data_IF_096067425708
#
_entry.id   IF_096067425708
#
_cell.length_a   1.000
_cell.length_b   1.000
_cell.length_c   1.000
_cell.angle_alpha   90.00
_cell.angle_beta   90.00
_cell.angle_gamma   90.00
#
_symmetry.space_group_name_H-M   'P 1'
#
loop_
_entity.id
_entity.type
_entity.pdbx_description
1 polymer ?
#
# COMPACT_ATOMS: atom_id res chain seq x y z
N UNK A 1 -18.90 -10.52 -11.08
CA UNK A 1 -17.12 -10.36 -11.43
C UNK A 1 -17.03 -11.25 -11.94
N UNK A 2 -15.78 -11.03 -12.95
CA UNK A 2 -15.34 -12.70 -13.58
C UNK A 2 -13.78 -12.76 -12.72
N UNK A 3 -14.07 -13.98 -12.47
CA UNK A 3 -13.07 -14.79 -11.18
C UNK A 3 -11.66 -15.45 -12.27
N UNK A 4 -12.42 -14.75 -13.16
CA UNK A 4 -11.13 -15.64 -14.73
C UNK A 4 -9.91 -14.80 -14.32
N UNK A 5 -8.19 -15.59 -14.46
CA UNK A 5 -7.14 -14.46 -14.52
C UNK A 5 -7.36 -13.91 -16.06
N UNK A 6 -6.63 -12.62 -15.50
CA UNK A 6 -6.37 -11.85 -16.81
C UNK A 6 -5.35 -12.49 -17.78
N UNK A 7 -6.11 -12.77 -19.18
CA UNK A 7 -5.17 -13.16 -19.90
C UNK A 7 -4.20 -12.59 -20.52
N UNK A 8 -2.50 -12.83 -20.75
CA UNK A 8 -2.01 -11.54 -21.40
C UNK A 8 -2.28 -11.33 -22.47
N UNK A 9 -2.53 -10.25 -23.00
CA UNK A 9 -2.58 -9.51 -24.19
C UNK A 9 -1.45 -9.53 -24.69
N UNK A 10 -1.59 -8.84 -26.13
CA UNK A 10 -0.51 -9.22 -27.07
C UNK A 10 0.88 -8.13 -27.11
N UNK A 11 1.98 -8.70 -27.54
CA UNK A 11 3.04 -7.91 -26.99
C UNK A 11 3.92 -7.05 -27.51
N UNK A 12 3.11 -5.49 -27.66
CA UNK A 12 3.30 -4.58 -27.94
C UNK A 12 3.62 -3.38 -26.94
N UNK A 13 2.44 -3.46 -25.82
CA UNK A 13 2.67 -2.79 -25.02
C UNK A 13 3.50 -2.84 -23.59
N UNK A 14 4.21 -2.08 -23.10
CA UNK A 14 4.50 -1.71 -21.87
C UNK A 14 3.76 -2.85 -20.87
N UNK A 15 4.53 -3.79 -20.04
CA UNK A 15 3.87 -4.31 -19.54
C UNK A 15 4.38 -5.09 -18.22
N UNK A 16 4.26 -4.49 -17.19
CA UNK A 16 5.12 -4.88 -15.63
C UNK A 16 4.57 -5.97 -14.99
N UNK A 17 5.57 -6.73 -14.85
CA UNK A 17 5.61 -7.74 -14.01
C UNK A 17 5.09 -7.99 -12.08
N UNK A 18 4.77 -8.60 -11.38
CA UNK A 18 4.50 -8.17 -10.20
C UNK A 18 5.87 -7.80 -9.26
N UNK A 19 7.01 -9.05 -10.07
CA UNK A 19 7.76 -8.71 -9.31
C UNK A 19 8.91 -6.91 -9.96
N UNK A 20 8.43 -6.58 -11.07
CA UNK A 20 9.17 -5.31 -11.13
C UNK A 20 8.21 -4.15 -10.47
N UNK A 21 6.81 -4.51 -10.58
CA UNK A 21 6.16 -3.89 -8.97
C UNK A 21 6.42 -4.03 -7.72
N UNK A 22 7.13 -5.14 -7.18
CA UNK A 22 7.65 -5.30 -5.59
C UNK A 22 8.85 -4.37 -5.38
N UNK A 23 9.71 -4.57 -6.53
CA UNK A 23 11.07 -3.80 -6.58
C UNK A 23 11.20 -2.42 -6.91
N UNK A 24 10.17 -1.40 -7.46
CA UNK A 24 9.55 -0.49 -7.74
C UNK A 24 9.18 0.32 -6.27
N UNK A 25 7.86 -0.60 -5.79
CA UNK A 25 7.31 0.06 -4.51
C UNK A 25 8.81 -0.09 -3.16
N UNK A 26 9.38 -1.35 -3.29
CA UNK A 26 10.62 -1.13 -2.31
C UNK A 26 11.58 -0.06 -2.53
N UNK A 27 11.80 0.25 -3.67
CA UNK A 27 13.24 1.41 -3.99
C UNK A 27 12.41 2.57 -3.61
N UNK A 28 11.03 2.89 -3.96
CA UNK A 28 10.37 4.44 -3.36
C UNK A 28 10.14 4.15 -1.61
N UNK A 29 9.58 3.06 -1.42
CA UNK A 29 10.15 3.15 0.36
C UNK A 29 10.68 3.78 0.97
N UNK A 30 12.15 2.63 0.20
CA UNK A 30 13.60 3.30 0.58
C UNK A 30 14.15 4.29 0.43
N UNK A 31 13.33 5.53 -0.55
CA UNK A 31 13.49 6.71 -0.68
C UNK A 31 12.92 7.21 0.06
N UNK A 32 11.40 6.95 0.85
CA UNK A 32 11.19 7.79 1.75
C UNK A 32 11.22 7.38 3.11
N UNK A 33 11.64 6.42 3.56
CA UNK A 33 12.38 5.64 4.61
C UNK A 33 13.86 6.38 5.11
N UNK A 34 14.77 6.87 3.68
CA UNK A 34 16.07 7.32 4.00
C UNK A 34 15.88 8.82 4.10
N UNK A 35 14.44 9.91 3.82
CA UNK A 35 13.82 11.19 3.83
C UNK A 35 13.64 11.11 5.36
N UNK A 36 12.99 10.49 6.06
CA UNK A 36 12.32 10.29 7.65
C UNK A 36 13.84 10.14 8.34
N UNK A 37 14.95 9.04 7.78
CA UNK A 37 16.14 9.28 8.63
C UNK A 37 17.52 10.17 8.23
N UNK A 38 17.81 9.87 7.44
CA UNK A 38 19.19 10.77 6.80
C UNK A 38 19.18 11.54 6.52
N UNK A 39 17.96 11.74 5.45
CA UNK A 39 18.52 12.68 4.70
C UNK A 39 16.97 13.98 4.20
N UNK A 40 16.98 14.22 5.14
CA UNK A 40 15.25 14.76 5.76
C UNK A 40 15.05 16.04 4.92
N UNK A 41 16.46 16.96 4.38
CA UNK A 41 16.29 17.78 3.63
C UNK A 41 15.86 17.57 2.39
N UNK A 42 16.29 16.59 1.78
CA UNK A 42 15.52 16.08 0.70
C UNK A 42 14.19 15.69 -0.01
N UNK A 43 13.37 16.20 0.69
CA UNK A 43 11.39 16.47 0.06
C UNK A 43 11.53 15.96 -0.85
N UNK A 44 12.06 15.76 -1.88
CA UNK A 44 11.97 14.99 -3.36
C UNK A 44 11.53 13.28 -2.93
N UNK A 45 12.32 13.04 -2.10
CA UNK A 45 12.30 11.36 -1.75
C UNK A 45 11.13 11.14 -1.20
N UNK A 46 11.00 11.64 -0.48
CA UNK A 46 9.83 11.38 0.69
C UNK A 46 8.88 11.93 -0.45
N UNK A 47 8.31 12.17 -1.25
CA UNK A 47 7.41 13.20 -2.57
C UNK A 47 7.56 11.22 -3.30
N UNK A 48 8.43 11.06 -3.91
CA UNK A 48 8.89 9.93 -4.47
C UNK A 48 8.18 8.95 -3.79
N UNK A 49 8.26 8.74 -2.62
CA UNK A 49 7.68 7.71 -1.64
C UNK A 49 6.58 7.65 -1.22
N UNK A 50 5.64 8.38 -1.70
CA UNK A 50 4.39 8.33 -1.40
C UNK A 50 3.89 7.51 -2.66
N UNK A 51 4.33 7.16 -3.59
CA UNK A 51 4.10 5.91 -4.28
C UNK A 51 4.03 4.56 -3.61
N UNK A 52 4.85 4.49 -3.20
CA UNK A 52 4.85 2.79 -2.48
C UNK A 52 3.79 1.97 -2.23
N UNK A 53 3.09 2.95 -0.95
CA UNK A 53 1.92 2.36 -0.14
C UNK A 53 0.75 1.88 -1.27
N UNK A 54 0.30 3.16 -2.41
CA UNK A 54 -0.61 3.09 -2.98
C UNK A 54 -0.36 0.93 -4.03
N UNK A 55 0.91 1.07 -4.54
CA UNK A 55 1.45 -0.30 -5.19
C UNK A 55 1.71 -0.93 -4.40
N UNK A 56 1.79 -1.39 -2.65
CA UNK A 56 1.64 -2.44 -2.10
C UNK A 56 0.19 -2.54 -1.36
N UNK A 57 -0.96 -1.79 -1.95
CA UNK A 57 -2.05 -1.83 -1.27
C UNK A 57 -2.83 -2.63 -2.81
N UNK A 58 -2.46 -2.31 -3.83
CA UNK A 58 -3.00 -3.08 -5.01
C UNK A 58 -2.55 -4.56 -5.10
N UNK A 59 -0.94 -4.67 -4.77
CA UNK A 59 -0.46 -6.10 -5.04
C UNK A 59 -0.97 -7.10 -3.58
N UNK A 60 -1.08 -6.11 -2.86
CA UNK A 60 -1.88 -7.23 -1.46
C UNK A 60 -3.30 -7.64 -1.55
N UNK A 61 -3.86 -6.78 -2.36
CA UNK A 61 -5.45 -7.29 -3.27
C UNK A 61 -5.30 -8.35 -4.54
N UNK A 62 -4.19 -8.39 -5.43
CA UNK A 62 -3.75 -9.00 -6.16
C UNK A 62 -3.35 -10.29 -5.69
N UNK A 63 -2.67 -10.45 -4.40
CA UNK A 63 -2.06 -11.82 -3.58
C UNK A 63 -3.16 -12.86 -2.98
N UNK A 64 -3.83 -11.94 -2.74
CA UNK A 64 -5.28 -12.48 -2.06
C UNK A 64 -5.95 -13.04 -3.33
N UNK A 65 -6.82 -12.77 -4.18
CA UNK A 65 -7.02 -13.07 -5.24
C UNK A 65 -6.10 -14.57 -6.18
N UNK A 66 -4.39 -14.52 -6.13
CA UNK A 66 -4.08 -15.41 -6.32
C UNK A 66 -3.48 -16.47 -5.42
N UNK A 67 -3.79 -16.69 -3.96
CA UNK A 67 -3.41 -16.97 -2.61
C UNK A 67 -4.38 -18.55 -2.97
N UNK A 68 -3.82 -19.74 -2.93
CA UNK A 68 -4.40 -21.39 -2.69
C UNK A 68 -4.77 -21.22 -1.20
N UNK A 69 -4.28 -19.97 -0.06
CA UNK A 69 -3.94 -20.51 1.08
C UNK A 69 -4.10 -19.15 1.98
N UNK A 70 -5.34 -18.59 1.66
CA UNK A 70 -5.82 -17.64 2.45
C UNK A 70 -5.03 -17.56 3.79
N UNK A 71 -5.35 -18.35 4.70
CA UNK A 71 -4.82 -18.78 6.17
C UNK A 71 -3.57 -18.54 6.13
N UNK A 72 -2.58 -19.11 5.78
CA UNK A 72 -1.07 -18.98 5.53
C UNK A 72 -0.70 -17.54 4.59
N UNK A 73 -1.32 -16.90 3.79
CA UNK A 73 -1.36 -15.72 3.55
C UNK A 73 -1.27 -14.38 4.65
N UNK A 74 -2.24 -14.58 5.09
CA UNK A 74 -2.46 -13.85 6.10
C UNK A 74 -1.68 -14.30 7.55
N UNK A 75 -1.24 -15.19 8.11
CA UNK A 75 -0.24 -15.50 9.13
C UNK A 75 1.09 -15.09 8.76
N UNK A 76 1.61 -15.06 7.41
CA UNK A 76 3.04 -14.97 6.82
C UNK A 76 2.64 -12.85 7.16
N UNK A 77 1.77 -12.54 6.81
CA UNK A 77 1.59 -10.65 6.82
C UNK A 77 1.47 -10.49 8.71
N UNK A 78 0.99 -11.25 9.07
CA UNK A 78 1.12 -11.27 10.67
C UNK A 78 2.71 -11.36 11.42
N UNK A 79 3.02 -12.78 11.10
CA UNK A 79 4.60 -13.14 11.14
C UNK A 79 5.55 -11.66 10.77
N UNK A 80 5.86 -10.98 9.61
CA UNK A 80 5.74 -10.10 8.94
C UNK A 80 5.91 -8.74 9.70
N UNK A 81 4.61 -8.36 10.27
CA UNK A 81 4.09 -7.28 10.93
C UNK A 81 4.64 -7.26 12.56
N UNK A 82 4.79 -8.47 13.07
CA UNK A 82 5.08 -8.44 14.58
C UNK A 82 6.60 -8.46 14.31
N UNK A 83 7.34 -9.18 13.48
CA UNK A 83 8.80 -8.94 12.64
C UNK A 83 9.26 -7.51 12.84
N UNK A 84 8.49 -6.80 11.62
CA UNK A 84 8.77 -5.24 11.55
C UNK A 84 8.98 -4.61 12.54
N UNK A 85 8.29 -4.82 13.81
CA UNK A 85 7.31 -3.76 14.96
C UNK A 85 8.82 -3.30 15.29
N UNK A 86 9.54 -3.90 16.30
CA UNK A 86 10.81 -3.46 16.60
C UNK A 86 11.89 -2.85 15.90
N UNK A 87 11.97 -3.19 14.43
CA UNK A 87 12.40 -1.98 13.25
C UNK A 87 11.82 -1.00 13.24
N UNK A 88 10.59 -0.58 12.94
CA UNK A 88 9.96 0.53 12.84
C UNK A 88 10.19 1.12 13.96
N UNK A 89 9.68 1.16 15.23
CA UNK A 89 9.38 1.55 16.24
C UNK A 89 10.53 2.27 16.84
N UNK A 90 12.32 1.76 16.21
CA UNK A 90 13.46 2.13 16.77
C UNK A 90 13.27 3.46 15.65
N UNK A 91 13.25 3.19 14.67
CA UNK A 91 13.28 4.37 12.93
C UNK A 91 12.29 5.34 13.41
N UNK A 92 11.12 5.05 13.68
CA UNK A 92 9.72 6.36 14.04
C UNK A 92 10.13 6.75 15.50
N UNK A 93 10.38 5.97 16.47
CA UNK A 93 10.08 6.28 17.70
C UNK A 93 11.47 6.50 18.59
N UNK A 94 12.44 5.80 17.93
CA UNK A 94 13.64 5.88 18.63
C UNK A 94 13.84 5.12 19.82
N UNK A 95 12.96 4.25 20.20
CA UNK A 95 12.97 3.06 21.00
C UNK A 95 12.43 2.01 20.85
N UNK A 96 12.66 0.58 21.54
CA UNK A 96 12.25 -0.14 21.32
C UNK A 96 10.90 -1.15 21.29
N UNK A 97 10.19 0.31 21.73
CA UNK A 97 8.09 0.03 21.62
C UNK A 97 7.74 1.48 21.90
N UNK A 98 7.25 1.44 20.68
CA UNK A 98 6.25 2.67 20.26
C UNK A 98 5.02 2.68 20.09
N UNK A 99 4.29 2.75 21.00
CA UNK A 99 2.80 1.76 20.62
C UNK A 99 2.11 2.69 19.67
N UNK A 100 2.16 3.95 19.44
CA UNK A 100 1.23 5.24 19.01
C UNK A 100 1.31 5.10 17.35
N UNK A 101 2.22 3.99 17.18
CA UNK A 101 2.17 4.17 15.29
C UNK A 101 2.93 2.76 15.31
N UNK A 102 1.99 2.06 14.75
CA UNK A 102 2.17 0.64 13.91
C UNK A 102 2.33 0.80 12.55
N UNK A 103 3.10 -0.58 11.96
CA UNK A 103 4.34 -0.33 10.88
C UNK A 103 2.93 -1.21 9.57
N UNK A 104 2.96 -0.72 8.56
CA UNK A 104 2.14 -0.79 7.38
C UNK A 104 1.54 -2.19 7.40
N UNK A 105 2.23 -3.23 7.53
CA UNK A 105 1.73 -4.28 7.33
C UNK A 105 0.52 -5.04 7.90
N UNK A 106 0.29 -4.28 9.46
CA UNK A 106 -0.81 -3.95 9.93
C UNK A 106 -1.98 -3.88 9.12
N UNK A 107 -2.00 -2.44 8.32
CA UNK A 107 -2.92 -2.42 7.26
C UNK A 107 -3.66 -3.01 6.28
N UNK A 108 -2.02 -3.70 5.91
CA UNK A 108 -2.33 -3.76 4.47
C UNK A 108 -3.13 -5.93 5.36
N UNK A 109 -3.37 -6.28 6.23
CA UNK A 109 -3.45 -7.38 7.62
C UNK A 109 -4.95 -7.06 7.45
N UNK A 110 -5.53 -6.14 8.24
CA UNK A 110 -6.78 -5.60 8.62
C UNK A 110 -7.65 -5.62 6.85
N UNK A 111 -7.09 -5.09 6.15
CA UNK A 111 -7.84 -4.38 4.51
C UNK A 111 -7.54 -6.29 3.94
N UNK A 112 -6.74 -7.26 4.28
CA UNK A 112 -7.16 -8.83 3.70
C UNK A 112 -8.16 -9.18 3.99
N UNK A 113 -7.64 -9.38 5.38
CA UNK A 113 -9.19 -9.79 6.56
C UNK A 113 -10.22 -8.95 5.99
N UNK A 114 -10.49 -7.73 5.83
CA UNK A 114 -11.92 -7.41 5.58
C UNK A 114 -12.25 -7.49 4.05
N UNK A 115 -11.34 -7.85 3.02
CA UNK A 115 -11.59 -8.29 1.79
C UNK A 115 -12.38 -9.78 1.89
N UNK A 116 -11.79 -10.65 2.93
CA UNK A 116 -11.94 -11.88 3.22
C UNK A 116 -13.62 -11.72 3.42
N UNK A 117 -13.98 -10.92 4.23
CA UNK A 117 -15.28 -11.08 5.11
C UNK A 117 -16.43 -10.50 3.89
N UNK A 118 -15.50 -9.42 3.53
CA UNK A 118 -16.85 -8.98 2.42
C UNK A 118 -17.38 -10.09 0.86
N UNK A 119 -15.99 -10.63 0.33
CA UNK A 119 -15.77 -11.85 -0.46
C UNK A 119 -16.84 -12.93 0.06
N UNK A 120 -17.00 -13.17 1.59
CA UNK A 120 -17.95 -14.16 2.05
C UNK A 120 -19.51 -14.06 1.82
N UNK A 121 -19.18 -12.27 2.21
CA UNK A 121 -20.74 -11.99 2.50
C UNK A 121 -21.51 -12.02 1.02
N UNK A 122 -20.64 -11.37 0.16
CA UNK A 122 -21.22 -11.25 -1.19
C UNK A 122 -21.76 -12.70 -2.20
N UNK A 123 -20.75 -13.51 -1.47
CA UNK A 123 -20.85 -15.14 -2.38
C UNK A 123 -22.27 -15.54 -1.64
N UNK A 124 -22.32 -15.22 -0.29
CA UNK A 124 -23.74 -15.51 0.55
C UNK A 124 -24.97 -15.26 0.15
N UNK A 125 -25.14 -14.00 -0.36
CA UNK A 125 -26.31 -13.01 0.14
C UNK A 125 -26.13 -12.20 -0.91
N UNK A 126 -27.72 -11.71 -1.24
CA UNK A 126 -28.30 -10.99 -2.40
C UNK A 126 -27.77 -9.51 -2.09
N UNK A 127 -27.46 -8.90 -3.11
CA UNK A 127 -26.98 -7.71 -3.28
C UNK A 127 -27.58 -6.68 -2.05
N UNK A 128 -28.75 -6.33 -1.83
CA UNK A 128 -29.08 -5.75 -0.93
C UNK A 128 -29.24 -5.72 0.43
N UNK A 129 -28.28 -7.47 0.95
CA UNK A 129 -27.88 -7.04 1.88
C UNK A 129 -26.15 -7.46 1.68
N UNK A 130 -25.55 -7.96 0.89
CA UNK A 130 -24.55 -7.53 0.83
C UNK A 130 -24.01 -5.96 0.97
N UNK A 131 -24.52 -5.12 0.20
CA UNK A 131 -23.92 -3.96 0.45
C UNK A 131 -23.87 -3.14 1.52
N UNK A 132 -24.53 -2.92 2.46
CA UNK A 132 -25.15 -2.20 3.79
C UNK A 132 -23.57 -2.92 4.78
N UNK A 133 -23.70 -4.53 4.52
CA UNK A 133 -22.76 -4.97 5.02
C UNK A 133 -21.00 -5.24 4.75
N UNK A 134 -20.74 -5.05 3.48
CA UNK A 134 -19.71 -4.20 2.59
C UNK A 134 -18.87 -3.23 3.53
N UNK A 135 -20.10 -1.97 3.33
CA UNK A 135 -19.91 -0.50 3.73
C UNK A 135 -19.37 -0.55 5.28
N UNK A 136 -20.62 -1.40 6.45
CA UNK A 136 -19.86 -1.32 7.69
C UNK A 136 -18.28 -2.45 7.86
N UNK A 137 -18.30 -3.16 7.12
CA UNK A 137 -16.78 -3.76 7.09
C UNK A 137 -15.54 -2.64 6.77
N UNK A 138 -16.46 -1.91 5.38
CA UNK A 138 -15.18 -1.14 5.45
C UNK A 138 -15.13 0.26 6.68
N UNK A 139 -16.47 0.55 6.88
CA UNK A 139 -16.40 1.41 8.04
C UNK A 139 -15.43 0.72 9.64
N UNK A 140 -15.57 -0.32 9.98
CA UNK A 140 -15.19 -1.12 10.75
C UNK A 140 -13.12 -1.30 10.51
N UNK A 141 -13.41 -0.93 9.44
CA UNK A 141 -11.58 -1.72 9.03
C UNK A 141 -10.99 -0.22 9.27
N UNK A 142 -11.62 0.92 8.85
CA UNK A 142 -10.97 2.05 8.88
C UNK A 142 -11.38 2.57 10.69
N UNK A 143 -12.14 2.02 10.94
CA UNK A 143 -12.29 2.53 12.77
C UNK A 143 -10.95 1.56 13.39
N UNK A 144 -11.14 0.46 13.03
CA UNK A 144 -10.06 -0.19 13.39
C UNK A 144 -8.29 0.19 13.04
N UNK A 145 -8.02 0.54 11.80
CA UNK A 145 -6.99 1.15 11.65
C UNK A 145 -6.62 2.54 12.26
N UNK A 146 -7.46 3.11 12.37
CA UNK A 146 -7.19 4.31 13.04
C UNK A 146 -6.88 4.27 14.69
N UNK A 147 -7.65 3.48 15.33
CA UNK A 147 -7.45 3.27 17.06
C UNK A 147 -6.25 2.57 16.99
N UNK A 148 -5.90 0.94 16.27
CA UNK A 148 -4.61 0.73 16.12
C UNK A 148 -3.84 1.43 15.54
N UNK A 149 -3.36 2.65 15.53
CA UNK A 149 -2.58 3.65 14.91
C UNK A 149 -1.68 3.03 14.28
N UNK A 150 -2.58 2.18 13.15
CA UNK A 150 -1.39 1.75 11.95
C UNK A 150 -0.79 2.63 10.62
N UNK A 151 -0.18 2.49 10.09
CA UNK A 151 0.85 3.25 8.86
C UNK A 151 -0.56 3.56 7.98
N UNK A 152 -0.97 4.71 7.73
CA UNK A 152 -2.04 5.21 7.30
C UNK A 152 -3.48 5.52 7.86
N UNK A 153 -3.40 5.43 8.69
CA UNK A 153 -4.47 4.72 9.63
C UNK A 153 -5.59 3.77 9.17
N UNK A 154 -7.39 4.57 9.49
CA UNK A 154 -8.03 4.05 8.09
C UNK A 154 -8.00 4.27 7.14
N UNK A 155 -7.43 4.86 6.56
CA UNK A 155 -7.00 5.61 5.47
C UNK A 155 -6.35 4.90 4.25
N UNK A 156 -5.50 4.20 4.83
CA UNK A 156 -4.74 3.06 4.50
C UNK A 156 -5.75 1.57 4.29
N UNK A 157 -6.22 1.40 5.09
CA UNK A 157 -7.11 0.15 5.03
C UNK A 157 -8.25 0.60 3.41
N UNK A 158 -8.93 1.68 4.28
CA UNK A 158 -9.85 1.75 2.98
C UNK A 158 -9.00 1.98 1.28
N UNK A 159 -7.77 2.60 1.26
CA UNK A 159 -7.09 2.17 0.33
C UNK A 159 -6.84 1.04 -0.47
N UNK A 160 -6.64 -0.22 0.70
CA UNK A 160 -7.06 -1.53 0.16
C UNK A 160 -8.27 -2.12 -0.40
N UNK A 161 -9.06 -1.82 0.33
CA UNK A 161 -10.51 -1.90 -0.18
C UNK A 161 -10.79 -1.24 -1.38
N UNK A 162 -10.20 0.51 -1.93
CA UNK A 162 -10.59 0.93 -2.84
C UNK A 162 -9.92 -0.05 -4.56
N UNK A 163 -9.10 -0.32 -3.91
CA UNK A 163 -8.36 -1.62 -4.87
C UNK A 163 -9.18 -2.72 -5.00
N UNK A 164 -9.77 -3.40 -3.96
CA UNK A 164 -10.53 -4.33 -4.03
C UNK A 164 -11.43 -4.81 -5.02
N UNK A 165 -12.79 -2.83 -4.57
CA UNK A 165 -13.87 -2.55 -5.57
C UNK A 165 -13.89 -2.23 -6.31
N UNK A 166 -12.76 -1.51 -7.13
CA UNK A 166 -12.38 -1.18 -8.37
C UNK A 166 -11.49 -1.91 -8.59
N UNK A 167 -11.35 -3.40 -8.41
CA UNK A 167 -10.66 -3.82 -9.13
C UNK A 167 -10.82 -4.49 -10.69
N UNK A 168 -10.02 -4.18 -11.58
CA UNK A 168 -10.21 -4.50 -13.12
C UNK A 168 -9.72 -3.46 -13.84
N UNK A 169 -9.59 -3.48 -15.17
CA UNK A 169 -9.66 -2.60 -16.33
C UNK A 169 -10.34 -1.86 -17.43
N UNK A 170 -11.84 -2.07 -16.51
CA UNK A 170 -12.96 -0.99 -17.14
C UNK A 170 -12.87 0.27 -17.11
N UNK A 171 -12.89 1.50 -17.46
CA UNK A 171 -12.65 2.52 -17.53
C UNK A 171 -14.00 3.25 -16.38
N UNK A 172 -14.75 2.99 -15.69
CA UNK A 172 -14.92 3.18 -14.49
C UNK A 172 -14.66 2.47 -13.37
N UNK A 173 -13.94 1.34 -13.76
CA UNK A 173 -12.60 1.11 -12.47
C UNK A 173 -11.60 1.79 -11.92
N UNK A 174 -11.08 2.10 -13.29
CA UNK A 174 -9.81 3.11 -13.66
C UNK A 174 -10.71 4.51 -13.05
N UNK A 175 -11.63 5.21 -13.13
CA UNK A 175 -12.07 6.03 -12.68
C UNK A 175 -12.24 6.25 -11.31
N UNK A 176 -12.80 5.03 -10.86
CA UNK A 176 -13.21 4.62 -9.31
C UNK A 176 -11.48 4.91 -8.48
N UNK A 177 -10.79 3.87 -9.27
CA UNK A 177 -9.45 4.35 -8.24
C UNK A 177 -8.91 5.62 -8.14
N UNK A 178 -8.61 6.41 -9.45
CA UNK A 178 -8.38 7.84 -9.60
C UNK A 178 -9.23 8.99 -8.83
N UNK A 179 -11.11 8.08 -8.56
CA UNK A 179 -11.63 9.25 -7.58
C UNK A 179 -11.17 8.96 -6.22
N UNK A 180 -11.36 7.38 -5.75
CA UNK A 180 -11.32 7.10 -4.24
C UNK A 180 -9.81 7.47 -3.59
N UNK A 181 -9.18 7.11 -4.68
CA UNK A 181 -7.38 7.93 -3.97
C UNK A 181 -7.38 8.93 -3.94
N UNK A 182 -8.23 10.05 -5.33
CA UNK A 182 -8.09 11.42 -4.98
C UNK A 182 -8.68 12.07 -3.54
N UNK A 183 -9.49 11.28 -2.79
CA UNK A 183 -10.27 11.66 -1.91
C UNK A 183 -9.75 10.99 -0.80
N UNK A 184 -9.09 10.15 -0.85
CA UNK A 184 -8.39 9.37 0.54
C UNK A 184 -6.67 9.84 0.49
N UNK A 185 -6.01 10.58 -0.40
CA UNK A 185 -4.85 11.22 -0.38
C UNK A 185 -4.94 12.36 0.32
N UNK A 186 -5.82 12.96 -0.66
CA UNK A 186 -5.58 15.03 -0.92
C UNK A 186 -6.85 15.51 0.08
N UNK A 187 -7.95 14.46 0.68
CA UNK A 187 -8.83 15.06 1.37
C UNK A 187 -8.68 14.60 2.85
N UNK A 188 -8.91 13.27 3.08
CA UNK A 188 -8.74 12.76 4.28
C UNK A 188 -7.41 12.59 4.72
N UNK A 189 -6.37 12.42 4.28
CA UNK A 189 -4.94 12.54 5.05
C UNK A 189 -4.26 13.62 4.93
N UNK A 190 -4.15 14.68 3.39
CA UNK A 190 -3.87 16.13 3.61
C UNK A 190 -2.69 16.23 3.47
N UNK A 191 -1.91 16.20 4.27
CA UNK A 191 -0.42 16.81 4.18
C UNK A 191 0.15 17.72 3.80
N UNK A 192 1.45 17.93 3.62
CA UNK A 192 2.16 19.05 3.17
C UNK A 192 1.50 19.65 2.09
N UNK A 193 1.84 21.34 1.77
CA UNK A 193 1.30 21.53 1.01
C UNK A 193 2.70 22.24 0.17
N UNK A 194 3.48 22.15 -0.87
CA UNK A 194 4.02 22.93 -1.71
C UNK A 194 3.30 23.51 -2.62
N UNK A 195 3.90 25.18 -2.56
CA UNK A 195 3.60 26.09 -3.49
C UNK A 195 4.22 25.91 -4.98
N UNK A 196 3.48 25.92 -6.15
CA UNK A 196 3.97 25.44 -6.97
C UNK A 196 3.46 26.36 -8.16
N UNK A 197 4.45 27.00 -9.31
CA UNK A 197 3.81 27.85 -10.40
C UNK A 197 3.86 27.17 -11.41
N UNK A 198 2.57 27.55 -12.07
CA UNK A 198 2.70 26.33 -13.34
C UNK A 198 1.96 27.87 -14.45
N UNK A 199 2.18 27.91 -15.27
CA UNK A 199 1.90 28.73 -16.31
C UNK A 199 1.39 30.78 -15.85
N UNK A 200 2.06 30.98 -14.65
CA UNK A 200 2.11 32.34 -13.97
C UNK A 200 1.03 32.39 -12.75
N UNK A 201 0.57 30.95 -12.83
CA UNK A 201 -0.65 31.21 -11.41
C UNK A 201 0.23 30.13 -10.63
N UNK A 202 -0.24 30.56 -9.19
CA UNK A 202 0.23 29.24 -7.83
C UNK A 202 -0.69 28.92 -7.66
N UNK A 203 -0.32 27.25 -7.38
CA UNK A 203 -1.29 26.42 -6.62
C UNK A 203 -0.39 25.61 -5.99
N UNK A 204 -1.12 25.23 -4.73
CA UNK A 204 -0.53 24.40 -3.99
C UNK A 204 -0.72 22.86 -4.03
N UNK A 205 0.15 21.91 -4.48
CA UNK A 205 0.39 20.74 -4.33
C UNK A 205 0.53 20.13 -3.30
N UNK A 206 -0.86 19.22 -3.22
CA UNK A 206 -0.86 18.32 -1.92
C UNK A 206 0.34 17.17 -1.78
N UNK A 207 1.64 17.12 -1.17
CA UNK A 207 2.37 15.96 -1.64
C UNK A 207 1.68 14.87 -1.37
N UNK A 208 0.85 14.09 -0.24
CA UNK A 208 0.07 13.23 -0.64
C UNK A 208 -0.92 12.90 -1.66
N UNK A 209 -0.94 14.05 -2.50
CA UNK A 209 -1.83 13.45 -4.06
C UNK A 209 -0.94 13.13 -4.80
N UNK A 210 0.07 13.36 -4.33
CA UNK A 210 1.49 12.29 -5.35
C UNK A 210 0.99 10.97 -5.14
N UNK A 211 0.62 10.31 -4.40
CA UNK A 211 -0.16 8.92 -4.10
C UNK A 211 -0.51 8.82 -5.32
N UNK A 212 -1.47 9.15 -6.33
CA UNK A 212 -2.10 8.99 -7.35
C UNK A 212 -1.39 8.31 -8.82
N UNK A 213 -0.04 8.82 -8.61
CA UNK A 213 1.23 8.61 -9.71
C UNK A 213 1.01 7.07 -9.57
N UNK A 214 0.80 6.39 -8.46
CA UNK A 214 0.99 4.99 -8.59
C UNK A 214 0.24 4.06 -9.29
N UNK A 215 -0.93 4.69 -9.94
CA UNK A 215 -1.53 4.23 -10.58
C UNK A 215 -1.08 4.15 -12.07
N UNK A 216 -0.01 4.76 -12.43
CA UNK A 216 0.61 4.35 -13.75
C UNK A 216 1.36 3.23 -13.70
N UNK A 217 2.08 2.90 -13.16
CA UNK A 217 2.85 1.54 -12.56
C UNK A 217 1.76 0.38 -12.47
N UNK A 218 0.99 0.71 -11.68
CA UNK A 218 -0.50 -0.15 -11.49
C UNK A 218 -0.92 -0.75 -12.96
N UNK A 219 -1.53 0.59 -13.75
CA UNK A 219 -2.24 0.05 -14.61
C UNK A 219 -1.19 -0.49 -15.96
N UNK A 220 -0.04 -0.17 -15.76
CA UNK A 220 0.74 -1.14 -16.59
C UNK A 220 0.69 -2.53 -16.12
N UNK A 221 0.93 -2.91 -15.20
CA UNK A 221 0.67 -4.41 -14.56
C UNK A 221 -0.58 -5.14 -15.72
N UNK A 222 -0.38 -6.14 -16.20
CA UNK A 222 -1.20 -6.86 -17.08
C UNK A 222 -1.51 -8.31 -16.43
N UNK A 223 -1.14 -8.92 -15.04
CA UNK A 223 -0.83 -10.00 -14.47
C UNK A 223 -0.17 -11.23 -14.36
N UNK A 224 1.15 -10.35 -15.11
CA UNK A 224 2.28 -11.52 -15.36
C UNK A 224 2.91 -11.37 -14.31
N UNK A 225 3.40 -12.45 -13.47
CA UNK A 225 4.06 -12.69 -12.20
C UNK A 225 5.38 -12.48 -12.70
N UNK A 226 6.09 -12.42 -13.11
CA UNK A 226 7.48 -12.17 -13.53
C UNK A 226 8.73 -13.62 -12.33
N UNK A 227 9.60 -12.67 -12.11
CA UNK A 227 10.37 -13.68 -11.10
C UNK A 227 10.08 -14.14 -9.85
N UNK A 228 9.24 -15.61 -9.86
CA UNK A 228 8.85 -16.14 -8.82
C UNK A 228 8.96 -17.20 -8.02
N UNK A 229 10.70 -17.30 -7.70
CA UNK A 229 11.48 -17.66 -6.90
C UNK A 229 11.53 -17.76 -5.76
N UNK A 230 11.49 -18.86 -4.77
CA UNK A 230 11.50 -19.23 -3.22
C UNK A 230 12.32 -18.17 -2.72
N UNK A 231 13.55 -17.73 -3.32
CA UNK A 231 14.37 -16.67 -2.72
C UNK A 231 14.03 -15.08 -2.97
N UNK A 232 13.62 -14.88 -4.65
CA UNK A 232 13.02 -13.28 -4.36
C UNK A 232 12.09 -12.85 -3.25
N UNK A 233 10.82 -14.28 -3.36
CA UNK A 233 9.70 -13.86 -2.44
C UNK A 233 10.13 -13.18 -0.66
N UNK A 234 11.20 -14.36 -0.58
CA UNK A 234 12.08 -14.33 0.84
C UNK A 234 12.49 -12.89 0.92
N UNK A 235 13.31 -12.21 0.32
CA UNK A 235 14.23 -11.09 -0.01
C UNK A 235 13.12 -10.02 -0.37
N UNK A 236 12.00 -10.28 -0.88
CA UNK A 236 10.94 -9.34 -0.91
C UNK A 236 10.05 -8.99 0.67
N UNK A 237 10.32 -9.83 0.97
CA UNK A 237 9.68 -9.72 2.85
C UNK A 237 10.54 -9.54 3.78
N UNK A 238 12.11 -9.80 3.50
CA UNK A 238 12.95 -9.57 4.11
C UNK A 238 13.41 -8.09 3.94
N UNK A 239 12.64 -7.06 3.14
CA UNK A 239 13.79 -5.98 2.55
C UNK A 239 13.01 -4.90 3.88
N UNK A 240 11.39 -5.00 4.39
CA UNK A 240 11.02 -4.28 4.61
C UNK A 240 11.52 -4.31 6.39
N UNK A 241 12.13 -5.24 7.30
CA UNK A 241 12.52 -5.21 8.15
C UNK A 241 14.02 -4.64 8.13
N UNK A 242 14.56 -5.24 7.06
CA UNK A 242 16.24 -5.46 7.25
C UNK A 242 16.79 -3.86 6.93
N UNK A 243 15.30 -3.00 5.83
CA UNK A 243 16.23 -1.72 5.35
C UNK A 243 16.37 -0.68 6.83
N UNK A 244 14.80 -0.91 7.21
CA UNK A 244 14.56 -0.13 8.48
C UNK A 244 15.64 -0.24 9.70
N UNK A 245 16.24 -1.54 10.01
CA UNK A 245 17.47 -1.75 10.68
C UNK A 245 18.43 -0.60 9.83
N UNK A 246 18.82 -1.21 9.16
CA UNK A 246 20.53 -0.99 8.76
C UNK A 246 20.12 0.69 8.30
N UNK A 247 18.64 1.23 8.39
CA UNK A 247 18.84 3.28 8.15
C UNK A 247 18.76 3.30 9.83
N UNK A 248 18.15 2.60 10.96
CA UNK A 248 18.64 2.99 12.54
C UNK A 248 20.39 2.65 12.57
N UNK A 249 20.96 1.56 12.26
CA UNK A 249 22.67 1.68 11.89
C UNK A 249 23.15 2.89 11.74
N UNK A 250 23.08 3.49 10.25
CA UNK A 250 23.74 4.03 9.97
C UNK A 250 23.77 6.04 10.21
N UNK A 251 22.37 5.71 11.44
CA UNK A 251 21.23 7.25 11.86
C UNK A 251 22.51 6.99 13.06
N UNK A 252 22.60 5.85 13.86
CA UNK A 252 23.76 5.76 15.27
C UNK A 252 24.94 6.17 14.80
N UNK A 253 25.29 5.49 13.72
CA UNK A 253 27.14 5.36 13.08
C UNK A 253 26.75 7.39 12.74
N UNK A 254 26.20 8.36 12.27
CA UNK A 254 26.69 9.53 11.73
C UNK A 254 26.57 10.17 13.46
N UNK A 255 25.54 9.87 14.14
CA UNK A 255 25.03 10.90 14.75
C UNK A 255 26.10 10.83 16.12
N UNK A 256 27.13 9.57 15.95
CA UNK A 256 28.54 9.81 17.18
C UNK A 256 29.57 10.31 16.33
#
# INVERSE_FOLDING_TARGET
>A
MSTKPIRPAAANCIDLSAAALHIIAMALMLMDHLWATLLPAQDWLTCAGRLAFPIFAFMAVEGYFHTRNLKRYALRLLLFALLSEVPFDLMYGGTWFYPVHQNVIWTLLLGILGIHLMETVRKKQKLWVSLPVCAAVAAAGALLGTLGMTDYYGAGVLTVFAFYIFRGRKWWCLLGQVLTLYWINVVLLGGLMYPIRLFGMEFELCQQGLALLALVPIWLYRGRQGCHSKPFQYACYAFYPVHMLLLVLALNFVNR
#
